data_IF_806876111553
#
_entry.id   IF_806876111553
#
_cell.length_a   1.000
_cell.length_b   1.000
_cell.length_c   1.000
_cell.angle_alpha   90.00
_cell.angle_beta   90.00
_cell.angle_gamma   90.00
#
_symmetry.space_group_name_H-M   'P 1'
#
loop_
_entity.id
_entity.type
_entity.pdbx_description
1 polymer ?
#
# COMPACT_ATOMS: atom_id res chain seq x y z
N UNK A 1 -36.75 34.45 -7.09
CA UNK A 1 -36.11 33.68 -6.65
C UNK A 1 -35.01 34.02 -5.63
N UNK A 2 -35.61 33.28 -3.95
CA UNK A 2 -34.98 34.14 -3.07
C UNK A 2 -34.20 33.04 -2.27
N UNK A 3 -32.96 33.81 -2.15
CA UNK A 3 -31.32 33.43 -1.66
C UNK A 3 -31.58 32.50 -0.42
N UNK A 4 -30.84 31.29 -0.08
CA UNK A 4 -31.29 30.51 1.68
C UNK A 4 -30.68 30.97 2.45
N UNK A 5 -30.97 30.87 3.40
CA UNK A 5 -30.73 31.15 5.08
C UNK A 5 -29.83 30.45 5.46
N UNK A 6 -28.81 30.81 6.26
CA UNK A 6 -27.81 30.37 7.10
C UNK A 6 -28.17 29.36 8.41
N UNK A 7 -27.94 27.94 8.85
CA UNK A 7 -28.29 27.79 10.17
C UNK A 7 -27.66 28.46 11.24
N UNK A 8 -28.37 28.00 12.35
CA UNK A 8 -27.81 28.75 13.43
C UNK A 8 -26.71 28.16 14.30
N UNK A 9 -25.53 28.89 14.90
CA UNK A 9 -24.36 28.81 15.78
C UNK A 9 -24.51 27.56 16.83
N UNK A 10 -24.03 26.29 16.91
CA UNK A 10 -24.45 25.99 18.22
C UNK A 10 -22.98 26.22 19.30
N UNK A 11 -23.63 26.76 20.52
CA UNK A 11 -23.05 27.00 21.37
C UNK A 11 -22.41 26.25 22.28
N UNK A 12 -20.96 25.90 22.85
CA UNK A 12 -20.58 25.02 23.52
C UNK A 12 -20.70 25.07 25.08
N UNK A 13 -21.06 23.95 25.89
CA UNK A 13 -21.53 23.78 26.98
C UNK A 13 -20.24 24.01 28.20
N UNK A 14 -20.41 24.50 29.24
CA UNK A 14 -19.28 25.15 30.27
C UNK A 14 -18.90 24.30 31.12
N UNK A 15 -17.51 23.87 31.37
CA UNK A 15 -17.11 22.68 32.52
C UNK A 15 -17.38 23.39 33.94
N UNK A 16 -17.53 22.75 34.77
CA UNK A 16 -17.79 22.72 36.17
C UNK A 16 -16.48 21.76 37.10
N UNK A 17 -15.87 21.77 38.23
CA UNK A 17 -14.76 21.67 38.71
C UNK A 17 -15.16 20.96 40.10
N UNK A 18 -14.11 20.31 40.84
CA UNK A 18 -14.54 20.09 42.00
C UNK A 18 -14.07 18.09 42.27
N UNK A 19 -13.51 17.57 42.84
CA UNK A 19 -12.55 18.04 44.05
C UNK A 19 -11.41 16.90 44.36
N UNK A 20 -11.02 17.92 45.49
CA UNK A 20 -9.11 17.46 46.31
C UNK A 20 -9.30 16.06 47.32
N UNK A 21 -8.16 15.31 47.57
CA UNK A 21 -7.87 14.77 48.11
C UNK A 21 -6.50 14.26 48.19
N UNK A 22 -5.26 14.80 48.74
CA UNK A 22 -4.87 14.91 50.27
C UNK A 22 -3.48 13.84 50.73
N UNK A 23 -2.41 14.29 50.60
CA UNK A 23 -1.30 14.03 51.68
C UNK A 23 -1.51 12.70 52.67
N UNK A 24 0.18 12.32 52.21
CA UNK A 24 1.14 12.49 53.42
C UNK A 24 2.08 11.81 53.12
N UNK A 25 3.21 12.17 53.91
CA UNK A 25 4.50 12.57 53.57
C UNK A 25 5.85 11.22 54.51
N UNK A 26 6.63 11.23 53.82
CA UNK A 26 8.19 11.23 55.00
C UNK A 26 8.70 9.89 55.28
N UNK A 27 10.25 9.66 54.17
CA UNK A 27 11.03 9.54 55.42
C UNK A 27 11.56 8.36 55.94
N UNK A 28 12.29 8.04 56.32
CA UNK A 28 13.44 7.36 55.76
C UNK A 28 14.29 5.85 56.48
N UNK A 29 15.40 5.95 55.47
CA UNK A 29 16.71 4.79 56.46
C UNK A 29 16.54 3.72 56.42
N UNK A 30 17.78 3.14 55.29
CA UNK A 30 18.53 2.58 55.46
C UNK A 30 18.44 0.75 56.28
N UNK A 31 19.59 -0.25 55.91
CA UNK A 31 20.96 -0.83 55.86
C UNK A 31 19.89 -2.27 56.03
N UNK A 32 21.02 -3.09 55.66
CA UNK A 32 22.10 -4.69 56.53
C UNK A 32 21.34 -5.52 55.73
N UNK A 33 22.03 -6.22 54.69
CA UNK A 33 22.17 -7.75 54.43
C UNK A 33 22.96 -8.54 55.42
N UNK A 34 22.86 -9.73 55.74
CA UNK A 34 23.07 -10.52 54.74
C UNK A 34 22.75 -12.21 54.45
N UNK A 35 23.02 -13.09 53.53
CA UNK A 35 23.01 -13.93 53.06
C UNK A 35 22.07 -14.99 53.18
N UNK A 36 21.46 -15.79 52.10
CA UNK A 36 20.65 -16.63 51.36
C UNK A 36 20.97 -17.21 49.98
N UNK A 37 22.42 -17.65 50.11
CA UNK A 37 22.38 -18.05 48.47
C UNK A 37 21.55 -19.02 47.83
N UNK A 38 21.15 -18.90 47.05
CA UNK A 38 20.47 -19.33 45.66
C UNK A 38 20.60 -19.13 44.28
N UNK A 39 21.48 -19.55 44.01
CA UNK A 39 22.15 -19.33 42.14
C UNK A 39 21.23 -19.36 41.28
N UNK A 40 21.61 -18.12 40.40
CA UNK A 40 20.71 -17.19 39.56
C UNK A 40 21.13 -18.57 38.64
N UNK A 41 21.02 -19.84 38.30
CA UNK A 41 21.75 -20.53 37.48
C UNK A 41 21.14 -21.18 35.99
N UNK A 42 19.57 -21.47 36.41
CA UNK A 42 18.57 -22.11 35.92
C UNK A 42 17.94 -21.35 34.87
N UNK A 43 17.76 -19.95 35.65
CA UNK A 43 16.63 -18.82 35.32
C UNK A 43 17.06 -18.51 33.84
N UNK A 44 18.68 -18.18 33.45
CA UNK A 44 19.57 -17.90 32.50
C UNK A 44 19.39 -18.55 30.87
N UNK A 45 19.09 -19.86 31.07
CA UNK A 45 18.83 -21.15 30.92
C UNK A 45 17.53 -21.17 30.40
N UNK A 46 16.56 -20.83 30.80
CA UNK A 46 14.84 -20.63 30.38
C UNK A 46 14.77 -19.58 29.69
N UNK A 47 15.44 -18.22 30.42
CA UNK A 47 15.42 -17.36 28.83
C UNK A 47 15.61 -17.21 27.63
N UNK A 48 17.06 -18.01 27.76
CA UNK A 48 17.81 -18.36 26.44
C UNK A 48 16.82 -19.33 25.83
N UNK A 49 15.89 -20.03 25.99
CA UNK A 49 15.21 -21.24 25.70
C UNK A 49 14.46 -20.64 25.05
N UNK A 50 13.23 -19.94 26.06
CA UNK A 50 12.34 -19.29 25.32
C UNK A 50 12.53 -17.86 23.96
N UNK A 51 13.78 -17.57 24.07
CA UNK A 51 13.57 -16.12 23.35
C UNK A 51 14.47 -16.71 21.58
N UNK A 52 15.04 -17.86 21.86
CA UNK A 52 15.37 -18.73 20.91
C UNK A 52 13.99 -19.46 20.01
N UNK A 53 12.80 -19.13 20.47
CA UNK A 53 11.83 -19.92 19.50
C UNK A 53 10.44 -18.92 18.92
N UNK A 54 11.20 -17.58 19.86
CA UNK A 54 10.08 -16.35 18.91
C UNK A 54 10.83 -15.68 17.82
N UNK A 55 11.54 -16.03 17.20
CA UNK A 55 12.10 -15.57 16.17
C UNK A 55 11.61 -15.07 15.46
N UNK A 56 11.05 -14.01 15.10
CA UNK A 56 9.65 -13.27 14.15
C UNK A 56 10.41 -13.81 12.87
N UNK A 57 9.38 -15.06 12.63
CA UNK A 57 9.28 -15.37 11.03
C UNK A 57 8.91 -14.35 10.21
N UNK A 58 10.20 -14.10 9.02
CA UNK A 58 9.49 -12.82 8.26
C UNK A 58 8.81 -13.27 7.48
N UNK A 59 7.79 -12.27 7.43
CA UNK A 59 6.16 -12.69 6.45
C UNK A 59 6.64 -13.00 4.79
N UNK A 60 6.12 -14.57 4.50
CA UNK A 60 5.80 -14.65 3.13
C UNK A 60 5.26 -13.81 2.34
N UNK A 61 5.53 -13.74 1.42
CA UNK A 61 4.78 -12.68 0.10
C UNK A 61 3.66 -12.67 0.52
N UNK A 62 3.07 -13.49 -0.21
CA UNK A 62 1.62 -13.45 0.52
C UNK A 62 0.79 -12.88 1.84
N UNK A 63 1.47 -13.08 2.62
CA UNK A 63 1.42 -12.77 4.03
C UNK A 63 1.31 -11.07 3.53
N UNK A 64 2.04 -10.46 3.41
CA UNK A 64 2.94 -9.18 3.47
C UNK A 64 1.42 -8.34 1.98
N UNK A 65 1.45 -9.13 0.93
CA UNK A 65 0.18 -8.74 0.13
C UNK A 65 -1.05 -8.69 0.72
N UNK A 66 -1.52 -9.65 1.49
CA UNK A 66 -3.20 -9.30 2.19
C UNK A 66 -2.90 -8.12 3.28
N UNK A 67 -1.48 -8.37 3.81
CA UNK A 67 -1.36 -7.24 4.88
C UNK A 67 -1.34 -6.01 4.84
N UNK A 68 -0.69 -5.94 3.50
CA UNK A 68 -0.73 -4.45 2.55
C UNK A 68 -1.67 -4.07 2.14
N UNK A 69 -2.69 -4.60 1.31
CA UNK A 69 -3.62 -4.50 0.37
C UNK A 69 -4.90 -4.47 1.49
N UNK A 70 -4.70 -4.51 2.88
CA UNK A 70 -6.07 -4.49 3.36
C UNK A 70 -7.50 -4.78 3.55
N UNK A 71 -7.59 -6.80 3.10
CA UNK A 71 -8.69 -6.82 2.17
C UNK A 71 -9.24 -6.28 0.91
N UNK A 72 -8.63 -4.87 0.49
CA UNK A 72 -8.88 -4.87 -0.94
C UNK A 72 -9.54 -5.79 -1.77
N UNK A 73 -10.49 -5.95 -2.19
CA UNK A 73 -10.70 -6.85 -3.78
C UNK A 73 -10.42 -6.62 -4.70
N UNK A 74 -10.55 -5.52 -5.19
CA UNK A 74 -10.05 -4.73 -6.38
C UNK A 74 -8.83 -3.94 -6.55
N UNK A 75 -8.22 -4.11 -7.75
CA UNK A 75 -6.55 -3.53 -8.01
C UNK A 75 -7.05 -3.21 -9.24
N UNK A 76 -6.35 -1.70 -9.25
CA UNK A 76 -6.32 -1.03 -11.12
C UNK A 76 -4.43 -0.74 -10.70
N UNK A 77 -4.16 -0.93 -11.35
CA UNK A 77 -2.54 -0.73 -12.06
C UNK A 77 -2.22 -0.03 -13.10
N UNK A 78 -1.82 0.77 -13.25
CA UNK A 78 -1.03 1.65 -14.46
C UNK A 78 0.48 0.53 -14.61
N UNK A 79 0.80 0.59 -16.39
CA UNK A 79 1.75 -0.45 -16.71
C UNK A 79 2.97 -0.04 -17.03
N UNK A 80 3.00 1.55 -17.07
CA UNK A 80 4.34 2.20 -17.26
C UNK A 80 4.80 2.54 -15.98
N UNK A 81 6.38 2.23 -16.07
CA UNK A 81 6.90 2.35 -14.86
C UNK A 81 6.26 2.28 -13.60
N UNK A 82 5.73 1.19 -13.90
CA UNK A 82 5.31 -0.12 -12.50
C UNK A 82 5.43 -1.50 -12.83
N UNK A 83 5.51 -1.67 -13.84
CA UNK A 83 5.34 -3.10 -14.56
C UNK A 83 6.26 -3.00 -15.83
N UNK A 84 5.76 -2.06 -16.62
CA UNK A 84 6.91 -2.08 -17.92
C UNK A 84 7.87 -1.08 -17.15
N UNK A 85 9.03 -1.47 -17.99
CA UNK A 85 10.88 -0.64 -17.88
C UNK A 85 10.08 0.61 -17.98
N UNK A 86 9.62 0.82 -19.66
CA UNK A 86 8.98 1.99 -20.56
C UNK A 86 8.40 3.20 -19.21
N UNK A 87 8.47 4.12 -19.85
CA UNK A 87 8.15 5.55 -19.23
C UNK A 87 6.79 6.38 -19.73
N UNK A 88 7.06 5.99 -21.36
CA UNK A 88 5.89 7.14 -21.95
C UNK A 88 5.16 5.73 -22.68
N UNK A 89 4.32 6.52 -23.15
CA UNK A 89 3.49 5.57 -24.60
C UNK A 89 3.74 5.60 -25.84
N UNK A 90 4.91 6.63 -26.02
CA UNK A 90 6.08 6.38 -27.18
C UNK A 90 6.79 5.48 -27.50
N UNK A 91 7.33 5.00 -26.57
CA UNK A 91 8.36 4.17 -25.79
C UNK A 91 7.58 2.33 -26.61
N UNK A 92 6.36 2.64 -26.10
CA UNK A 92 5.69 1.12 -26.57
C UNK A 92 5.34 0.69 -28.23
N UNK A 93 5.66 1.99 -29.29
CA UNK A 93 5.58 2.10 -29.90
C UNK A 93 6.67 0.92 -30.94
N UNK A 94 7.79 0.72 -30.18
CA UNK A 94 8.90 0.16 -30.20
C UNK A 94 9.01 -1.13 -29.73
N UNK A 95 9.06 -1.64 -28.21
CA UNK A 95 8.78 -2.63 -27.26
C UNK A 95 8.02 -2.15 -25.75
N UNK A 96 8.10 -3.43 -25.15
CA UNK A 96 7.34 -3.38 -23.58
C UNK A 96 8.38 -4.20 -23.29
N UNK A 97 8.92 -4.42 -22.25
CA UNK A 97 9.37 -5.20 -21.31
C UNK A 97 9.13 -5.53 -19.59
N UNK A 98 8.93 -6.40 -19.38
CA UNK A 98 8.19 -5.98 -18.31
C UNK A 98 9.53 -6.56 -17.22
N UNK A 99 9.20 -5.80 -16.03
CA UNK A 99 10.41 -5.94 -15.04
C UNK A 99 9.92 -7.42 -14.61
N UNK A 100 11.29 -8.23 -13.94
CA UNK A 100 11.36 -9.05 -13.69
C UNK A 100 11.11 -8.98 -11.98
N UNK A 101 11.38 -8.10 -11.47
CA UNK A 101 11.34 -7.92 -10.04
C UNK A 101 9.86 -7.70 -9.36
N UNK A 102 8.78 -7.33 -10.32
CA UNK A 102 7.87 -7.07 -10.14
C UNK A 102 6.73 -8.82 -10.43
N UNK A 103 7.08 -9.72 -10.51
CA UNK A 103 6.41 -10.55 -11.65
C UNK A 103 5.92 -11.54 -9.79
N UNK A 104 6.59 -11.92 -9.20
CA UNK A 104 6.23 -12.49 -7.70
C UNK A 104 5.27 -11.31 -7.22
N UNK A 105 5.22 -10.55 -7.00
CA UNK A 105 4.30 -9.59 -6.35
C UNK A 105 2.92 -9.51 -7.43
N UNK A 106 3.00 -9.57 -8.91
CA UNK A 106 2.20 -9.26 -9.43
C UNK A 106 1.11 -10.40 -9.68
N UNK A 107 2.20 -11.30 -9.32
CA UNK A 107 1.33 -13.72 -9.38
C UNK A 107 1.20 -13.27 -7.56
N UNK A 108 0.91 -12.67 -6.75
CA UNK A 108 0.49 -12.69 -5.52
C UNK A 108 -0.31 -11.96 -5.31
N UNK A 109 -0.47 -10.99 -5.93
CA UNK A 109 -1.48 -10.09 -5.81
C UNK A 109 -2.72 -10.67 -6.32
N UNK A 110 -2.80 -11.37 -7.60
CA UNK A 110 -3.96 -11.80 -8.20
C UNK A 110 -4.79 -12.64 -7.89
N UNK A 111 -3.76 -13.79 -6.48
CA UNK A 111 -4.19 -14.66 -5.65
C UNK A 111 -5.43 -14.47 -4.78
N UNK A 112 -5.32 -12.80 -4.47
CA UNK A 112 -6.42 -12.05 -3.64
C UNK A 112 -7.28 -11.11 -3.85
N UNK A 113 -6.71 -10.70 -5.26
CA UNK A 113 -7.32 -9.67 -5.74
C UNK A 113 -7.87 -9.78 -7.40
N UNK A 114 -8.74 -9.30 -7.47
CA UNK A 114 -9.02 -8.96 -9.12
C UNK A 114 -8.50 -7.61 -9.55
N UNK A 115 -7.38 -7.90 -10.03
CA UNK A 115 -6.41 -7.04 -10.61
C UNK A 115 -6.78 -6.70 -12.22
N UNK A 116 -6.75 -5.19 -12.71
CA UNK A 116 -6.97 -4.61 -13.58
C UNK A 116 -5.88 -4.19 -14.32
N UNK A 117 -5.09 -4.29 -15.61
CA UNK A 117 -4.00 -3.38 -16.01
C UNK A 117 -4.42 -2.76 -16.79
N UNK A 118 -3.78 -1.26 -16.71
CA UNK A 118 -4.67 -0.48 -17.75
C UNK A 118 -3.06 0.41 -18.40
N UNK A 119 -2.89 0.99 -19.62
CA UNK A 119 -2.10 2.02 -19.81
C UNK A 119 -2.86 2.59 -21.25
N UNK A 120 -2.37 4.08 -21.04
CA UNK A 120 -2.00 4.93 -22.54
C UNK A 120 -1.27 4.27 -23.32
N UNK A 121 -2.35 4.20 -24.80
CA UNK A 121 -1.47 3.51 -26.10
C UNK A 121 -1.96 4.76 -26.85
N UNK A 122 -0.92 5.01 -27.80
CA UNK A 122 -0.27 5.75 -29.23
C UNK A 122 -1.91 5.31 -30.27
N UNK A 123 -1.71 3.59 -30.55
CA UNK A 123 -2.51 2.79 -31.19
C UNK A 123 -2.22 1.41 -30.96
N UNK A 124 -2.99 0.92 -31.60
CA UNK A 124 -3.87 -0.57 -31.77
C UNK A 124 -2.43 -1.75 -32.05
N UNK A 125 -1.07 -1.47 -32.20
CA UNK A 125 -0.06 -2.05 -32.47
C UNK A 125 0.58 -2.11 -31.19
N UNK A 126 1.14 -0.94 -30.76
CA UNK A 126 1.16 -0.50 -29.10
C UNK A 126 0.43 -1.44 -27.69
N UNK A 127 -1.21 -1.52 -28.43
CA UNK A 127 -1.36 -2.56 -27.43
C UNK A 127 -0.85 -4.12 -27.56
N UNK A 128 -0.17 -4.76 -28.76
CA UNK A 128 -0.35 -6.12 -29.13
C UNK A 128 0.99 -6.58 -28.68
N UNK A 129 1.72 -5.21 -28.95
CA UNK A 129 3.51 -5.52 -28.41
C UNK A 129 2.99 -5.25 -26.31
N UNK A 130 2.74 -4.73 -25.95
CA UNK A 130 1.89 -4.92 -24.33
C UNK A 130 1.27 -6.26 -23.98
N UNK A 131 0.41 -6.57 -24.61
CA UNK A 131 0.09 -7.98 -24.36
C UNK A 131 0.98 -8.83 -24.96
N UNK A 132 2.05 -9.24 -25.52
CA UNK A 132 2.95 -10.00 -26.18
C UNK A 132 3.95 -10.32 -24.80
N UNK A 133 4.30 -8.95 -24.57
CA UNK A 133 5.14 -8.49 -23.54
C UNK A 133 4.44 -9.34 -22.49
N UNK A 134 3.92 -8.86 -21.66
CA UNK A 134 2.62 -9.55 -20.82
C UNK A 134 2.84 -11.28 -20.48
N UNK A 135 2.69 -11.95 -21.58
CA UNK A 135 2.59 -12.73 -22.10
C UNK A 135 3.48 -13.98 -22.09
N UNK A 136 4.76 -13.49 -22.99
CA UNK A 136 6.30 -13.99 -22.78
C UNK A 136 7.07 -14.07 -21.17
N UNK A 137 5.91 -12.58 -20.45
CA UNK A 137 6.40 -13.01 -19.14
C UNK A 137 5.80 -13.83 -18.32
N UNK A 138 4.95 -14.92 -19.18
CA UNK A 138 4.10 -15.94 -17.95
C UNK A 138 2.77 -15.01 -17.16
N UNK A 139 2.41 -13.78 -17.31
CA UNK A 139 1.81 -13.30 -16.50
C UNK A 139 0.37 -13.90 -16.61
N UNK A 140 0.02 -14.41 -17.94
CA UNK A 140 -1.45 -14.52 -18.16
C UNK A 140 -1.12 -15.98 -18.22
N UNK A 141 -0.74 -17.21 -17.65
CA UNK A 141 -0.48 -18.81 -17.07
C UNK A 141 -0.92 -19.50 -15.87
N UNK A 142 -0.20 -18.41 -15.00
CA UNK A 142 -0.20 -19.25 -13.85
C UNK A 142 -0.38 -18.23 -12.47
N UNK A 143 -1.32 -16.92 -12.93
CA UNK A 143 -1.47 -15.86 -11.62
C UNK A 143 -2.81 -15.15 -12.31
N UNK A 144 -3.79 -16.01 -12.86
CA UNK A 144 -5.88 -16.08 -13.00
C UNK A 144 -5.65 -14.09 -13.29
N UNK A 145 -4.87 -13.63 -13.41
CA UNK A 145 -4.88 -12.20 -14.67
C UNK A 145 -5.40 -12.91 -16.53
N UNK A 146 -6.24 -12.79 -16.76
CA UNK A 146 -6.77 -12.67 -18.38
C UNK A 146 -6.40 -11.62 -19.23
N UNK A 147 -6.12 -11.77 -20.45
CA UNK A 147 -5.97 -10.48 -21.52
C UNK A 147 -7.19 -9.41 -21.21
N UNK A 148 -8.37 -10.18 -20.89
CA UNK A 148 -10.01 -8.81 -20.58
C UNK A 148 -9.64 -7.74 -19.93
N UNK A 149 -8.96 -7.93 -18.85
CA UNK A 149 -8.23 -7.69 -17.35
C UNK A 149 -7.18 -6.14 -17.63
N UNK A 150 -6.64 -6.27 -19.32
CA UNK A 150 -5.69 -5.37 -19.75
C UNK A 150 -6.26 -4.53 -20.84
N UNK A 151 -6.94 -3.31 -19.66
CA UNK A 151 -6.69 -2.02 -20.00
C UNK A 151 -6.47 -1.16 -21.24
N UNK A 152 -7.09 -0.64 -22.25
CA UNK A 152 -6.03 0.67 -22.80
C UNK A 152 -6.96 1.63 -23.48
N UNK A 153 -6.71 3.05 -22.99
CA UNK A 153 -7.34 3.74 -23.32
C UNK A 153 -6.07 4.72 -24.43
N UNK A 154 -6.78 5.96 -25.43
CA UNK A 154 -5.84 7.05 -25.74
C UNK A 154 -5.60 7.78 -24.71
N UNK A 155 -5.86 8.00 -23.53
CA UNK A 155 -6.00 9.68 -23.16
C UNK A 155 -5.69 9.65 -21.68
N UNK A 156 -4.94 9.97 -20.94
CA UNK A 156 -5.23 9.51 -19.30
C UNK A 156 -6.72 10.19 -18.65
N UNK A 157 -7.47 11.03 -19.40
CA UNK A 157 -9.08 10.80 -18.79
C UNK A 157 -9.33 9.61 -19.10
N UNK A 158 -9.31 8.88 -20.19
CA UNK A 158 -9.74 7.81 -19.97
C UNK A 158 -9.45 6.48 -19.19
N UNK A 159 -7.57 6.96 -18.71
CA UNK A 159 -7.61 6.01 -17.84
C UNK A 159 -8.04 6.59 -16.12
N UNK A 160 -8.79 7.63 -15.66
CA UNK A 160 -9.08 8.33 -14.55
C UNK A 160 -10.85 7.44 -14.83
N UNK A 161 -11.18 7.38 -16.32
CA UNK A 161 -12.79 6.86 -16.16
C UNK A 161 -12.79 5.51 -15.79
N UNK A 162 -11.62 4.51 -16.56
CA UNK A 162 -11.60 2.95 -16.42
C UNK A 162 -11.42 3.07 -14.91
N UNK A 163 -10.77 3.79 -13.89
CA UNK A 163 -10.82 3.50 -12.44
C UNK A 163 -12.23 4.31 -11.75
N UNK A 164 -12.91 5.36 -12.30
CA UNK A 164 -14.19 5.39 -11.50
C UNK A 164 -15.14 4.37 -12.12
N UNK A 165 -15.03 3.91 -13.13
CA UNK A 165 -16.05 2.58 -12.98
C UNK A 165 -15.72 1.52 -13.05
N UNK A 166 -14.46 1.02 -12.33
CA UNK A 166 -14.44 -0.25 -11.53
C UNK A 166 -14.57 -0.48 -10.70
N UNK A 167 -14.41 1.31 -9.57
CA UNK A 167 -14.66 1.45 -8.15
C UNK A 167 -13.61 0.57 -7.59
N UNK A 168 -12.36 0.20 -7.72
CA UNK A 168 -11.32 -0.33 -7.32
C UNK A 168 -10.98 0.25 -5.72
N UNK A 169 -10.91 -0.99 -4.46
CA UNK A 169 -10.60 -0.23 -3.48
C UNK A 169 -9.05 0.17 -3.86
N UNK A 170 -7.67 -0.29 -4.45
CA UNK A 170 -6.84 0.15 -4.58
C UNK A 170 -6.43 0.77 -5.89
N UNK A 171 -5.53 1.67 -6.02
CA UNK A 171 -5.26 1.97 -7.22
C UNK A 171 -4.03 2.30 -7.14
N UNK A 172 -3.17 2.08 -8.47
CA UNK A 172 -1.16 2.12 -8.67
C UNK A 172 -0.99 2.88 -9.66
N UNK A 173 -0.50 4.10 -9.13
CA UNK A 173 -0.01 4.66 -10.58
C UNK A 173 1.37 5.88 -10.40
N UNK A 174 1.95 6.15 -11.59
CA UNK A 174 3.09 6.66 -11.48
C UNK A 174 2.32 8.24 -11.39
N UNK A 175 1.28 8.68 -12.39
CA UNK A 175 0.83 10.28 -12.49
C UNK A 175 0.45 10.99 -11.43
N UNK A 176 1.03 11.73 -10.69
CA UNK A 176 0.58 12.21 -9.43
C UNK A 176 -0.86 13.34 -10.06
N UNK A 177 -1.22 13.99 -10.89
CA UNK A 177 -2.58 14.17 -11.27
C UNK A 177 -3.91 13.70 -10.96
N UNK A 178 -3.46 12.01 -11.47
CA UNK A 178 -4.22 11.02 -11.86
C UNK A 178 -4.27 11.06 -10.30
N UNK A 179 -3.60 10.33 -9.45
CA UNK A 179 -3.18 10.07 -7.50
C UNK A 179 -4.47 10.90 -6.97
N UNK A 180 -4.02 12.33 -7.50
CA UNK A 180 -4.36 13.75 -6.76
C UNK A 180 -6.23 13.70 -7.41
N UNK A 181 -6.70 13.63 -8.45
CA UNK A 181 -7.83 13.31 -9.05
C UNK A 181 -8.75 12.62 -8.71
N UNK A 182 -8.13 11.43 -8.27
CA UNK A 182 -8.36 9.94 -7.86
C UNK A 182 -8.42 9.89 -5.69
N UNK A 183 -7.74 10.34 -5.68
CA UNK A 183 -8.48 10.53 -4.06
C UNK A 183 -9.17 10.54 -3.54
N UNK A 184 -10.25 11.22 -3.62
CA UNK A 184 -11.81 12.01 -3.46
C UNK A 184 -12.69 10.04 -3.42
N UNK A 185 -12.03 9.29 -4.42
CA UNK A 185 -13.20 8.14 -5.29
C UNK A 185 -12.51 7.09 -4.52
N UNK A 186 -11.62 7.04 -4.01
CA UNK A 186 -10.32 5.36 -4.24
C UNK A 186 -10.11 5.07 -2.40
N UNK A 187 -10.39 4.22 -2.07
CA UNK A 187 -10.14 3.85 -0.88
C UNK A 187 -8.36 4.23 -0.21
N UNK A 188 -7.67 3.37 -1.38
CA UNK A 188 -6.24 3.61 -0.70
C UNK A 188 -5.68 3.35 -2.48
N UNK A 189 -4.57 4.23 -2.26
CA UNK A 189 -3.68 4.38 -3.69
C UNK A 189 -1.96 4.41 -3.19
N UNK A 190 -1.18 3.73 -4.13
CA UNK A 190 -0.09 3.77 -4.35
C UNK A 190 0.31 4.94 -5.51
N UNK A 191 1.10 6.09 -5.34
CA UNK A 191 1.75 6.47 -6.49
C UNK A 191 3.40 6.00 -6.45
N UNK A 192 3.60 5.53 -7.54
CA UNK A 192 5.30 4.68 -7.51
C UNK A 192 5.78 6.02 -8.06
N UNK A 193 7.04 6.65 -7.27
CA UNK A 193 7.90 7.53 -7.66
C UNK A 193 9.38 7.49 -7.31
N UNK A 194 10.05 7.59 -8.06
CA UNK A 194 11.62 7.43 -7.27
C UNK A 194 12.00 8.69 -6.37
N UNK A 195 11.10 9.57 -6.40
CA UNK A 195 11.12 10.62 -4.89
C UNK A 195 10.31 10.69 -4.31
N UNK A 196 10.43 10.74 -2.69
CA UNK A 196 9.34 10.63 -1.97
C UNK A 196 8.57 12.02 -1.84
N UNK A 197 7.35 12.17 -2.80
CA UNK A 197 6.97 13.76 -2.53
C UNK A 197 6.23 13.82 -1.66
N UNK A 198 5.53 14.94 -1.30
CA UNK A 198 5.22 15.53 -0.30
C UNK A 198 3.52 14.76 0.01
N UNK A 199 3.11 13.91 1.06
CA UNK A 199 1.87 13.33 1.08
C UNK A 199 0.61 14.14 1.18
N UNK A 200 0.00 14.42 -0.57
CA UNK A 200 -0.80 14.38 -0.80
C UNK A 200 -2.07 14.54 -0.39
N UNK A 201 -2.53 13.47 -0.10
CA UNK A 201 -3.52 12.65 0.78
C UNK A 201 -3.38 11.56 1.96
N UNK A 202 -4.52 11.44 2.85
CA UNK A 202 -4.34 10.57 3.93
C UNK A 202 -3.85 8.60 3.23
N UNK A 203 -5.12 9.04 2.09
CA UNK A 203 -4.97 7.67 1.71
C UNK A 203 -3.78 7.27 0.42
N UNK A 204 -3.14 8.33 0.14
CA UNK A 204 -1.91 8.23 -0.83
C UNK A 204 -1.05 7.30 -0.06
N UNK A 205 -0.07 6.24 -0.34
CA UNK A 205 1.06 5.95 0.03
C UNK A 205 1.91 6.60 -1.22
N UNK A 206 3.04 6.43 -0.81
CA UNK A 206 4.68 7.04 -2.05
C UNK A 206 5.27 5.63 -1.79
N UNK A 207 6.04 5.31 -3.03
CA UNK A 207 7.31 4.21 -2.50
C UNK A 207 8.02 4.89 -4.09
N UNK A 208 9.07 4.20 -3.87
CA UNK A 208 10.16 4.08 -5.27
C UNK A 208 9.36 3.13 -6.41
N UNK A 209 9.18 1.56 -5.95
CA UNK A 209 8.52 0.72 -6.79
C UNK A 209 7.70 -0.03 -6.23
N UNK A 210 6.91 -0.94 -6.89
CA UNK A 210 5.54 -1.83 -6.56
C UNK A 210 6.69 -3.13 -5.18
N UNK A 211 7.73 -3.10 -5.77
CA UNK A 211 8.31 -4.33 -5.26
C UNK A 211 9.10 -3.68 -4.46
N UNK A 212 9.28 -2.74 -3.84
CA UNK A 212 9.61 -1.91 -2.83
C UNK A 212 8.63 -1.47 -2.14
N UNK A 213 7.40 -1.32 -2.23
CA UNK A 213 6.06 -1.43 -1.40
C UNK A 213 6.05 -2.67 -0.51
N UNK A 214 5.81 -3.88 -1.47
CA UNK A 214 5.84 -5.23 -0.55
C UNK A 214 6.93 -5.85 -0.06
N UNK A 215 8.06 -5.06 -0.02
CA UNK A 215 9.45 -5.49 0.61
C UNK A 215 10.32 -6.56 0.02
N UNK A 216 10.29 -6.29 -1.12
CA UNK A 216 10.88 -7.37 -2.48
C UNK A 216 12.31 -7.33 -2.45
N UNK A 217 13.01 -5.70 -1.80
CA UNK A 217 14.32 -5.59 -2.60
C UNK A 217 15.49 -5.75 -1.55
#
# INVERSE_FOLDING_TARGET
MRSPAAPPRRQPKRQAPTTSGSSISAQSNATLMPSGACSPSEDLRAQNVVDEFFQPVKPTLGQIVRQKLSEGRKVTCRLLGVILEESSPEELQKQATVKSSVLDVLLEITKYCDLYLMERVIDDESEKIVLLALENAGIFTSGGLVKDKVLFCSTENGRTSFVRQLEPDWHIDTNPEIVSQLARFIKYQLHVSPTRPERTAPNVFSCPSLEHFFGCV
#
